data_IF_024466128120
#
_entry.id   IF_024466128120
#
_cell.length_a   1.000
_cell.length_b   1.000
_cell.length_c   1.000
_cell.angle_alpha   90.00
_cell.angle_beta   90.00
_cell.angle_gamma   90.00
#
_symmetry.space_group_name_H-M   'P 1'
#
loop_
_entity.id
_entity.type
_entity.pdbx_description
1 polymer ?
#
# COMPACT_ATOMS: atom_id res chain seq x y z
N UNK A 1 1.73 9.84 -7.85
CA UNK A 1 2.61 8.56 -8.38
C UNK A 1 4.02 9.12 -9.29
N UNK A 2 5.58 8.63 -8.82
CA UNK A 2 6.05 9.82 -9.87
C UNK A 2 5.89 9.24 -10.96
N UNK A 3 6.67 9.78 -12.23
CA UNK A 3 6.95 9.42 -13.21
C UNK A 3 7.23 8.50 -13.93
N UNK A 4 8.49 8.16 -13.25
CA UNK A 4 9.54 6.90 -13.29
C UNK A 4 8.35 5.36 -12.96
N UNK A 5 7.41 5.45 -12.46
CA UNK A 5 6.65 4.55 -12.08
C UNK A 5 5.49 4.37 -12.69
N UNK A 6 5.01 5.69 -13.64
CA UNK A 6 3.93 5.47 -14.46
C UNK A 6 4.49 5.14 -15.87
N UNK A 7 5.63 5.78 -15.61
CA UNK A 7 6.60 4.57 -17.71
C UNK A 7 6.17 3.19 -17.41
N UNK A 8 6.83 2.64 -16.05
CA UNK A 8 6.97 1.24 -15.64
C UNK A 8 5.91 0.50 -15.93
N UNK A 9 4.67 1.31 -15.41
CA UNK A 9 3.01 0.38 -15.63
C UNK A 9 2.60 0.66 -17.40
N UNK A 10 3.30 1.55 -18.26
CA UNK A 10 2.87 1.43 -19.21
C UNK A 10 3.84 0.44 -21.01
N UNK A 11 4.69 0.68 -19.90
CA UNK A 11 5.58 -1.23 -20.33
C UNK A 11 5.27 -1.74 -20.31
N UNK A 12 4.75 -2.11 -18.89
CA UNK A 12 4.75 -3.59 -17.97
C UNK A 12 3.04 -3.99 -18.58
N UNK A 13 2.59 -3.44 -18.99
CA UNK A 13 0.95 -3.33 -19.08
C UNK A 13 0.81 -3.49 -20.93
N UNK A 14 1.83 -2.61 -21.45
CA UNK A 14 1.76 -2.67 -23.20
C UNK A 14 0.91 -1.07 -23.69
N UNK A 15 0.36 -0.16 -22.89
CA UNK A 15 -0.50 0.67 -22.48
C UNK A 15 -0.24 1.63 -23.18
N UNK A 16 -0.39 2.63 -23.82
CA UNK A 16 -0.28 4.08 -24.16
C UNK A 16 -0.15 4.94 -23.37
N UNK A 17 -1.33 4.83 -22.70
CA UNK A 17 -1.30 6.46 -21.69
C UNK A 17 -2.42 5.29 -20.26
N UNK A 18 -1.79 6.54 -19.31
CA UNK A 18 -2.68 5.74 -18.09
C UNK A 18 -2.93 6.55 -17.30
N UNK A 19 -4.03 6.89 -16.50
CA UNK A 19 -4.57 7.75 -15.53
C UNK A 19 -5.03 6.94 -14.56
N UNK A 20 -4.12 7.47 -13.33
CA UNK A 20 -4.56 7.36 -12.04
C UNK A 20 -6.25 7.47 -11.21
N UNK A 21 -6.69 6.62 -11.13
CA UNK A 21 -7.98 6.67 -10.55
C UNK A 21 -8.04 6.74 -9.06
N UNK A 22 -9.24 6.19 -8.77
CA UNK A 22 -9.40 6.01 -7.04
C UNK A 22 -8.75 5.56 -6.34
N UNK A 23 -8.59 6.01 -5.29
CA UNK A 23 -7.41 5.23 -3.72
C UNK A 23 -8.39 4.40 -3.26
N UNK A 24 -8.11 2.82 -3.32
CA UNK A 24 -9.09 2.00 -2.72
C UNK A 24 -8.65 1.93 -0.95
N UNK A 25 -7.57 2.09 -0.70
CA UNK A 25 -7.33 2.26 0.57
C UNK A 25 -5.70 2.70 0.46
N UNK A 26 -5.51 3.17 2.03
CA UNK A 26 -4.53 3.64 2.50
C UNK A 26 -3.82 2.29 3.23
N UNK A 27 -2.16 2.01 2.50
CA UNK A 27 -1.65 0.82 3.41
C UNK A 27 -1.56 1.22 5.18
N UNK A 28 -1.61 -0.33 5.46
CA UNK A 28 -1.30 -0.12 6.79
C UNK A 28 -0.16 0.07 7.40
N UNK A 29 -0.37 1.18 9.07
CA UNK A 29 1.01 2.01 9.07
C UNK A 29 1.43 3.13 8.30
N UNK A 30 0.67 3.26 7.35
CA UNK A 30 1.11 4.52 6.66
C UNK A 30 1.83 4.42 5.21
N UNK A 31 2.08 3.31 5.17
CA UNK A 31 3.25 2.98 4.19
C UNK A 31 3.01 3.38 2.14
N UNK A 32 1.95 4.08 2.46
CA UNK A 32 1.30 4.05 1.06
C UNK A 32 -0.07 3.41 0.76
N UNK A 33 -0.63 3.36 -0.32
CA UNK A 33 -1.60 2.79 -1.11
C UNK A 33 -2.05 2.40 -1.85
N UNK A 34 -3.24 1.35 -2.43
CA UNK A 34 -3.51 1.19 -3.27
C UNK A 34 -4.50 1.79 -4.07
N UNK A 35 -4.52 2.09 -5.09
CA UNK A 35 -4.74 2.76 -6.38
C UNK A 35 -5.35 2.08 -7.63
N UNK A 36 -6.53 2.28 -8.07
CA UNK A 36 -6.82 2.11 -9.46
C UNK A 36 -6.09 2.70 -10.29
N UNK A 37 -5.61 1.94 -11.29
CA UNK A 37 -5.21 2.90 -12.52
C UNK A 37 -5.67 2.48 -14.30
N UNK A 38 -6.78 3.12 -14.76
CA UNK A 38 -7.00 3.54 -16.02
C UNK A 38 -5.99 3.20 -17.06
N UNK A 39 -6.14 2.34 -17.73
CA UNK A 39 -5.10 2.49 -18.93
C UNK A 39 -5.87 2.39 -20.11
N UNK A 40 -5.09 2.93 -21.35
CA UNK A 40 -6.09 3.02 -22.85
C UNK A 40 -4.36 2.38 -23.84
N UNK A 41 -5.14 1.62 -25.17
CA UNK A 41 -4.41 1.03 -25.82
C UNK A 41 -3.78 0.17 -25.64
N UNK A 42 -4.45 -0.45 -24.31
CA UNK A 42 -3.40 -2.28 -24.15
C UNK A 42 -5.31 -2.87 -24.06
N UNK A 43 -5.35 -4.47 -24.01
CA UNK A 43 -6.03 -5.75 -23.18
C UNK A 43 -6.73 -5.34 -22.05
N UNK A 44 -6.11 -4.55 -21.64
CA UNK A 44 -6.28 -4.71 -19.68
C UNK A 44 -6.57 -3.16 -19.91
N UNK A 45 -8.25 -2.74 -19.50
CA UNK A 45 -8.15 -1.65 -19.31
C UNK A 45 -8.09 -1.02 -18.11
N UNK A 46 -8.26 -1.56 -16.99
CA UNK A 46 -8.44 -1.67 -15.51
C UNK A 46 -7.12 -2.31 -14.59
N UNK A 47 -6.37 -1.66 -13.97
CA UNK A 47 -5.16 -2.76 -13.30
C UNK A 47 -5.09 -1.98 -11.77
N UNK A 48 -4.73 -2.44 -10.63
CA UNK A 48 -4.79 -1.95 -9.23
C UNK A 48 -3.31 -2.06 -8.82
N UNK A 49 -3.10 -0.80 -8.79
CA UNK A 49 -1.22 -0.61 -8.09
C UNK A 49 -1.16 -0.35 -6.59
N UNK A 50 -0.41 -1.45 -6.05
CA UNK A 50 -0.23 -1.77 -4.90
C UNK A 50 1.35 -0.66 -4.53
N UNK A 51 0.98 0.90 -4.59
CA UNK A 51 2.51 1.86 -4.10
C UNK A 51 2.52 1.51 -2.67
N UNK A 52 4.04 1.45 -2.59
CA UNK A 52 4.73 0.80 -1.23
C UNK A 52 5.80 1.73 -0.98
N UNK A 53 5.50 2.79 -0.28
CA UNK A 53 6.68 3.82 0.16
C UNK A 53 7.67 3.22 1.06
N UNK A 54 8.83 2.10 1.21
CA UNK A 54 9.85 2.02 2.17
C UNK A 54 10.35 3.42 2.69
N UNK A 55 10.11 4.34 4.00
CA UNK A 55 10.95 5.26 4.38
C UNK A 55 12.32 4.88 4.40
N UNK A 56 12.74 5.94 3.61
CA UNK A 56 14.28 5.44 3.82
C UNK A 56 14.82 5.92 4.95
N UNK A 57 14.42 6.40 6.14
CA UNK A 57 14.24 6.87 7.58
C UNK A 57 12.94 6.94 8.09
N UNK A 58 12.33 5.42 8.53
CA UNK A 58 11.58 5.48 9.36
C UNK A 58 11.86 5.83 10.70
N UNK A 59 11.97 7.03 11.22
CA UNK A 59 12.00 7.22 12.24
C UNK A 59 10.48 6.74 12.69
N UNK A 60 10.62 5.24 13.37
CA UNK A 60 9.37 4.78 14.28
C UNK A 60 9.78 5.37 15.35
N UNK A 61 8.85 6.24 16.03
CA UNK A 61 8.61 6.32 17.34
C UNK A 61 7.91 5.30 18.29
N UNK A 62 8.06 4.09 17.51
CA UNK A 62 7.87 2.50 18.41
C UNK A 62 8.86 1.52 18.14
N UNK A 63 9.38 1.85 16.98
CA UNK A 63 10.88 0.82 17.12
C UNK A 63 10.52 -0.53 15.96
N UNK A 64 9.55 -0.83 15.59
CA UNK A 64 8.75 -1.99 14.77
C UNK A 64 9.80 -2.41 13.28
N UNK A 65 11.03 -2.01 13.26
CA UNK A 65 12.23 -2.77 12.24
C UNK A 65 13.04 -3.42 12.80
N UNK A 66 12.34 -4.85 13.11
CA UNK A 66 12.95 -5.99 13.84
C UNK A 66 11.82 -6.85 13.50
N UNK A 67 12.25 -8.11 12.28
CA UNK A 67 11.88 -9.60 12.60
C UNK A 67 10.83 -9.90 12.96
N UNK A 68 9.69 -9.30 13.63
CA UNK A 68 8.50 -9.84 13.65
C UNK A 68 7.68 -10.46 12.90
N UNK A 69 7.78 -10.15 11.48
CA UNK A 69 7.29 -10.73 9.98
C UNK A 69 7.77 -12.06 9.95
N UNK A 70 9.07 -12.45 10.51
CA UNK A 70 9.81 -13.76 10.24
C UNK A 70 9.30 -14.45 11.40
N UNK A 71 9.12 -14.04 12.85
CA UNK A 71 8.72 -15.03 14.16
C UNK A 71 7.00 -15.08 13.83
N UNK A 72 6.20 -15.04 13.10
CA UNK A 72 5.26 -15.12 12.95
C UNK A 72 4.32 -16.70 12.21
N UNK A 73 5.34 -17.01 11.63
CA UNK A 73 5.14 -18.51 10.90
C UNK A 73 5.58 -19.86 12.51
N UNK A 74 5.30 -19.45 13.58
CA UNK A 74 5.27 -20.33 14.68
C UNK A 74 3.90 -19.18 15.75
N UNK A 75 3.24 -20.57 16.40
CA UNK A 75 2.67 -20.35 17.23
C UNK A 75 1.26 -19.17 17.64
N UNK A 76 0.04 -19.95 17.28
CA UNK A 76 -1.08 -19.86 18.03
C UNK A 76 -1.39 -19.13 18.90
N UNK A 77 -2.44 -18.19 18.95
CA UNK A 77 -3.39 -17.70 20.38
C UNK A 77 -3.01 -17.27 21.35
N UNK A 78 -3.33 -16.41 21.98
CA UNK A 78 -3.13 -15.61 22.94
C UNK A 78 -4.15 -14.54 22.65
N UNK A 79 -5.06 -14.40 23.78
CA UNK A 79 -5.88 -13.29 24.37
C UNK A 79 -5.75 -12.74 25.47
N UNK A 80 -5.07 -11.04 25.05
CA UNK A 80 -5.98 -10.00 26.07
C UNK A 80 -5.47 -8.70 25.59
N UNK A 81 -6.84 -7.62 25.80
CA UNK A 81 -6.85 -6.35 26.69
C UNK A 81 -6.23 -5.33 25.76
N UNK A 82 -7.50 -4.76 24.76
CA UNK A 82 -7.19 -2.91 25.22
C UNK A 82 -5.91 -1.80 24.72
N UNK A 83 -6.67 -0.72 24.66
CA UNK A 83 -8.21 -0.04 24.48
C UNK A 83 -7.99 0.47 23.29
N UNK A 84 -9.37 0.98 22.85
CA UNK A 84 -10.13 1.21 21.48
C UNK A 84 -10.07 3.08 21.67
N UNK A 85 -9.11 3.55 20.51
CA UNK A 85 -9.20 4.72 20.45
C UNK A 85 -10.68 5.36 19.61
N UNK A 86 -11.28 5.89 20.92
CA UNK A 86 -12.86 6.81 20.98
C UNK A 86 -12.22 8.02 20.49
N UNK A 87 -12.94 8.64 19.66
CA UNK A 87 -12.88 9.92 19.36
C UNK A 87 -14.00 10.50 18.17
N UNK A 88 -14.74 11.43 19.28
CA UNK A 88 -15.95 12.11 18.91
C UNK A 88 -16.68 12.68 17.58
N UNK A 89 -17.47 12.60 17.29
CA UNK A 89 -18.29 13.29 16.60
C UNK A 89 -19.72 13.55 17.07
N UNK A 90 -20.20 14.46 17.51
CA UNK A 90 -21.17 15.74 16.94
C UNK A 90 -20.52 16.16 16.17
#
# INVERSE_FOLDING_TARGET
MKQEYQDLILQECGAKALRVGDKIQTLWSCYGQIVKVHLDGCDRPLVVVKHVMFPKEAEHPGGWNTDLSHMRKGRTADSSGGPGCGGLRP
#
